data_IF_282024576103
#
_entry.id   IF_282024576103
#
_cell.length_a   1.000
_cell.length_b   1.000
_cell.length_c   1.000
_cell.angle_alpha   90.00
_cell.angle_beta   90.00
_cell.angle_gamma   90.00
#
_symmetry.space_group_name_H-M   'P 1'
#
loop_
_entity.id
_entity.type
_entity.pdbx_description
1 polymer ?
#
# COMPACT_ATOMS: atom_id res chain seq x y z
N UNK A 1 56.19 21.30 6.51
CA UNK A 1 55.04 21.04 7.53
C UNK A 1 54.24 21.76 7.64
N UNK A 2 54.15 23.64 7.24
CA UNK A 2 52.30 24.38 7.38
C UNK A 2 51.67 23.33 6.62
N UNK A 3 51.90 22.71 5.41
CA UNK A 3 50.79 22.25 4.18
C UNK A 3 50.30 20.92 4.78
N UNK A 4 50.87 20.07 5.99
CA UNK A 4 50.31 18.70 6.42
C UNK A 4 49.82 19.33 7.39
N UNK A 5 49.39 20.20 8.54
CA UNK A 5 48.44 20.68 9.39
C UNK A 5 47.59 21.24 9.07
N UNK A 6 47.68 21.47 7.76
CA UNK A 6 45.88 22.03 7.13
C UNK A 6 45.27 21.27 6.52
N UNK A 7 45.83 20.11 6.49
CA UNK A 7 44.85 18.78 5.47
C UNK A 7 44.61 17.96 6.67
N UNK A 8 45.06 17.68 7.88
CA UNK A 8 44.79 17.66 8.76
C UNK A 8 43.38 18.04 10.40
N UNK A 9 43.34 19.59 9.61
CA UNK A 9 41.84 20.28 10.37
C UNK A 9 40.87 19.88 9.28
N UNK A 10 41.35 19.85 8.15
CA UNK A 10 39.96 19.53 7.32
C UNK A 10 39.27 18.45 6.92
N UNK A 11 40.02 17.18 7.12
CA UNK A 11 39.98 15.92 7.09
C UNK A 11 38.35 15.50 8.15
N UNK A 12 38.64 16.09 9.72
CA UNK A 12 37.20 16.15 10.31
C UNK A 12 35.77 16.61 9.82
N UNK A 13 36.37 17.92 9.51
CA UNK A 13 35.00 18.94 8.71
C UNK A 13 34.60 17.77 7.60
N UNK A 14 35.28 17.41 6.94
CA UNK A 14 34.61 16.61 5.73
C UNK A 14 33.77 15.30 5.68
N UNK A 15 34.51 14.37 6.93
CA UNK A 15 33.06 13.18 7.67
C UNK A 15 32.24 13.95 8.06
N UNK A 16 32.41 15.23 8.45
CA UNK A 16 30.65 15.70 9.01
C UNK A 16 29.78 16.08 8.38
N UNK A 17 30.34 16.50 7.02
CA UNK A 17 29.43 17.07 5.88
C UNK A 17 28.89 15.92 4.87
N UNK A 18 29.64 14.60 4.74
CA UNK A 18 29.18 13.96 4.15
C UNK A 18 28.19 12.88 4.87
N UNK A 19 28.13 12.81 6.07
CA UNK A 19 27.12 11.96 7.13
C UNK A 19 25.80 13.12 7.29
N UNK A 20 25.99 14.03 6.55
CA UNK A 20 24.47 15.21 7.11
C UNK A 20 24.33 15.08 5.29
N UNK A 21 24.92 14.52 4.08
CA UNK A 21 23.98 14.18 2.84
C UNK A 21 23.10 13.03 2.62
N UNK A 22 23.94 11.50 3.42
CA UNK A 22 23.30 10.72 3.83
C UNK A 22 22.17 10.47 4.25
N UNK A 23 21.62 11.63 5.33
CA UNK A 23 20.88 11.80 6.24
C UNK A 23 19.52 12.04 5.31
N UNK A 24 20.28 13.23 4.28
CA UNK A 24 18.57 13.72 3.38
C UNK A 24 18.32 12.88 2.36
N UNK A 25 19.08 11.60 1.61
CA UNK A 25 18.87 10.46 0.50
C UNK A 25 17.91 9.87 1.54
N UNK A 26 18.10 9.11 2.78
CA UNK A 26 17.23 8.32 3.67
C UNK A 26 15.78 8.91 3.40
N UNK A 27 15.69 10.23 3.88
CA UNK A 27 14.07 10.66 4.31
C UNK A 27 14.00 11.00 2.24
N UNK A 28 14.26 10.75 1.53
CA UNK A 28 13.99 11.36 0.09
C UNK A 28 13.56 9.78 -0.42
N UNK A 29 13.97 9.06 0.45
CA UNK A 29 13.22 7.35 -0.24
C UNK A 29 12.24 7.03 0.74
N UNK A 30 12.00 7.99 1.57
CA UNK A 30 10.71 7.71 2.73
C UNK A 30 9.56 8.13 1.98
N UNK A 31 9.37 8.73 0.58
CA UNK A 31 7.76 9.41 -0.06
C UNK A 31 7.31 8.10 -0.35
N UNK A 32 6.39 7.25 0.27
CA UNK A 32 5.82 5.98 -0.02
C UNK A 32 4.63 6.59 -1.30
N UNK A 33 4.71 6.74 -2.98
CA UNK A 33 4.05 6.22 -3.30
C UNK A 33 3.19 5.35 -3.97
N UNK A 34 1.90 5.25 -3.07
CA UNK A 34 0.98 3.97 -3.17
C UNK A 34 0.17 4.51 -4.52
N UNK A 35 0.73 3.16 -5.21
CA UNK A 35 0.21 3.30 -6.70
C UNK A 35 -1.69 2.57 -6.37
N UNK A 36 -2.03 3.84 -7.24
CA UNK A 36 -3.78 3.40 -6.90
C UNK A 36 -4.86 2.91 -8.37
N UNK A 37 -5.73 2.10 -8.03
CA UNK A 37 -5.90 1.54 -9.21
C UNK A 37 -6.77 3.02 -9.71
N UNK A 38 -6.63 3.18 -11.03
CA UNK A 38 -7.30 4.21 -11.42
C UNK A 38 -8.74 3.69 -12.26
N UNK A 39 -9.68 4.24 -12.30
CA UNK A 39 -11.00 3.79 -12.66
C UNK A 39 -11.08 4.09 -14.15
N UNK A 40 -11.68 2.84 -14.73
CA UNK A 40 -11.99 2.40 -16.06
C UNK A 40 -10.73 1.41 -16.38
N UNK A 41 -9.67 1.12 -15.72
CA UNK A 41 -8.15 0.22 -15.30
C UNK A 41 -9.12 -0.94 -15.39
N UNK A 42 -8.20 -2.00 -16.08
CA UNK A 42 -8.95 -3.95 -15.93
C UNK A 42 -8.51 -3.72 -14.09
N UNK A 43 -9.31 -4.98 -13.84
CA UNK A 43 -9.07 -5.25 -12.34
C UNK A 43 -8.03 -6.36 -12.34
N UNK A 44 -6.94 -5.93 -11.58
CA UNK A 44 -5.54 -6.21 -11.24
C UNK A 44 -5.99 -7.89 -10.64
N UNK A 45 -4.79 -8.57 -10.75
CA UNK A 45 -4.80 -9.91 -10.20
C UNK A 45 -6.71 -10.99 -10.16
N UNK A 46 -7.32 -10.74 -11.00
CA UNK A 46 -8.89 -11.15 -11.48
C UNK A 46 -8.53 -12.87 -11.43
N UNK A 47 -7.51 -13.40 -11.40
CA UNK A 47 -7.43 -14.57 -11.57
C UNK A 47 -6.99 -15.65 -10.23
N UNK A 48 -6.44 -14.62 -9.61
CA UNK A 48 -5.51 -14.94 -8.08
C UNK A 48 -6.57 -15.82 -7.55
N UNK A 49 -6.34 -17.18 -6.63
CA UNK A 49 -7.08 -17.73 -5.69
C UNK A 49 -6.75 -16.70 -4.40
N UNK A 50 -8.03 -16.81 -3.66
CA UNK A 50 -7.90 -16.31 -2.62
C UNK A 50 -9.06 -17.55 -1.41
N UNK A 51 -8.53 -17.36 -0.42
CA UNK A 51 -8.73 -18.53 0.31
C UNK A 51 -10.28 -18.24 1.06
N UNK A 52 -11.15 -18.59 0.68
CA UNK A 52 -13.07 -18.08 1.37
C UNK A 52 -13.00 -18.41 2.63
N UNK A 53 -13.76 -18.03 3.19
CA UNK A 53 -14.64 -18.47 4.54
C UNK A 53 -14.59 -19.75 4.85
N UNK A 54 -14.85 -19.99 4.18
CA UNK A 54 -15.22 -21.57 4.13
C UNK A 54 -13.87 -22.80 4.02
N UNK A 55 -12.98 -21.92 3.98
CA UNK A 55 -11.41 -22.29 3.89
C UNK A 55 -11.20 -23.01 2.26
N UNK A 56 -12.09 -23.02 1.01
CA UNK A 56 -12.27 -23.03 0.10
C UNK A 56 -11.28 -22.10 -0.83
N UNK A 57 -10.58 -22.87 -2.22
CA UNK A 57 -9.45 -21.66 -3.00
C UNK A 57 -10.45 -21.23 -3.95
N UNK A 58 -10.71 -19.81 -3.84
CA UNK A 58 -11.90 -18.69 -4.96
C UNK A 58 -11.10 -18.22 -5.92
N UNK A 59 -11.35 -17.60 -6.87
CA UNK A 59 -10.52 -16.65 -7.68
C UNK A 59 -11.81 -15.49 -7.96
N UNK A 60 -11.67 -14.73 -8.90
CA UNK A 60 -12.93 -13.37 -8.43
C UNK A 60 -13.03 -13.21 -9.72
N UNK A 61 -12.62 -14.14 -11.05
CA UNK A 61 -13.45 -14.13 -12.05
C UNK A 61 -14.24 -14.83 -12.38
N UNK A 62 -14.59 -16.20 -11.89
CA UNK A 62 -15.89 -16.79 -12.07
C UNK A 62 -16.97 -16.55 -11.26
N UNK A 63 -16.63 -15.09 -10.18
CA UNK A 63 -17.61 -14.90 -9.05
C UNK A 63 -19.05 -13.98 -9.94
N UNK A 64 -17.91 -12.97 -10.45
CA UNK A 64 -18.60 -11.80 -11.54
C UNK A 64 -19.67 -12.14 -12.62
N UNK A 65 -20.66 -11.76 -11.96
CA UNK A 65 -22.08 -11.64 -12.66
C UNK A 65 -22.79 -10.95 -13.68
N UNK A 66 -23.39 -11.07 -14.20
CA UNK A 66 -23.99 -10.09 -15.37
C UNK A 66 -23.83 -8.43 -15.26
N UNK A 67 -24.06 -8.42 -14.37
CA UNK A 67 -23.54 -6.67 -13.63
C UNK A 67 -22.73 -6.55 -13.10
N UNK A 68 -21.48 -7.05 -12.96
CA UNK A 68 -20.36 -7.19 -12.39
C UNK A 68 -19.63 -7.29 -10.84
N UNK A 69 -19.38 -6.98 -10.44
CA UNK A 69 -18.74 -7.75 -9.27
C UNK A 69 -18.57 -6.23 -8.33
N UNK A 70 -18.94 -6.25 -6.81
CA UNK A 70 -18.63 -5.10 -6.12
C UNK A 70 -17.28 -5.76 -4.88
N UNK A 71 -16.16 -4.82 -4.92
CA UNK A 71 -15.34 -5.40 -4.12
C UNK A 71 -15.26 -4.50 -3.28
N UNK A 72 -15.51 -5.14 -1.58
CA UNK A 72 -15.41 -4.11 -0.59
C UNK A 72 -14.30 -4.64 0.18
N UNK A 73 -13.07 -3.82 0.44
CA UNK A 73 -11.89 -4.18 1.15
C UNK A 73 -11.66 -3.61 3.07
N UNK A 74 -11.82 -4.74 3.48
CA UNK A 74 -12.33 -4.70 4.77
C UNK A 74 -11.27 -5.04 6.10
N UNK A 75 -11.24 -4.33 7.27
CA UNK A 75 -10.33 -5.00 8.36
C UNK A 75 -11.30 -5.72 9.52
N UNK A 76 -10.96 -6.89 9.41
CA UNK A 76 -11.36 -7.68 10.93
C UNK A 76 -11.18 -7.06 12.44
N UNK A 77 -10.22 -6.15 11.82
CA UNK A 77 -9.56 -5.81 13.55
C UNK A 77 -10.06 -4.05 13.95
N UNK A 78 -10.30 -3.73 13.33
CA UNK A 78 -10.51 -2.01 13.17
C UNK A 78 -12.09 -1.80 13.55
N UNK A 79 -12.28 -0.88 14.77
CA UNK A 79 -13.38 -0.72 15.69
C UNK A 79 -14.43 -0.07 15.02
N UNK A 80 -13.52 0.85 13.79
CA UNK A 80 -14.54 1.35 12.74
C UNK A 80 -14.87 0.58 12.01
N UNK A 81 -14.78 -0.35 11.81
CA UNK A 81 -14.96 -1.20 10.69
C UNK A 81 -16.15 -2.13 11.59
N UNK A 82 -16.18 -2.22 12.66
CA UNK A 82 -17.18 -3.22 12.82
C UNK A 82 -18.32 -2.45 13.38
N UNK A 83 -18.16 -1.32 13.69
CA UNK A 83 -19.36 0.09 14.21
C UNK A 83 -19.94 -0.01 12.47
N UNK A 84 -20.19 -0.31 11.70
CA UNK A 84 -20.48 0.00 10.16
C UNK A 84 -20.80 -1.28 9.41
N UNK A 85 -20.79 -2.48 9.66
CA UNK A 85 -20.86 -3.64 9.11
C UNK A 85 -21.87 -4.08 8.89
N UNK A 86 -22.74 -3.50 9.11
CA UNK A 86 -24.36 -3.27 8.81
C UNK A 86 -24.79 -2.97 7.90
N UNK A 87 -23.57 -1.82 7.14
CA UNK A 87 -23.84 -1.66 6.17
C UNK A 87 -23.70 -2.08 4.36
N UNK A 88 -22.93 -3.15 5.26
CA UNK A 88 -22.27 -4.45 4.11
C UNK A 88 -23.55 -5.29 3.55
N UNK A 89 -24.92 -4.80 4.57
CA UNK A 89 -25.96 -6.47 4.35
C UNK A 89 -26.90 -5.59 3.71
N UNK A 90 -26.77 -3.87 3.59
CA UNK A 90 -27.64 -2.93 2.69
C UNK A 90 -27.01 -3.06 1.25
N UNK A 91 -26.03 -3.09 1.45
CA UNK A 91 -25.00 -3.06 -0.30
C UNK A 91 -25.40 -4.20 -0.71
N UNK A 92 -25.00 -5.47 -0.06
CA UNK A 92 -24.87 -7.03 -0.74
C UNK A 92 -26.55 -7.11 -1.42
N UNK A 93 -27.84 -6.59 -0.65
CA UNK A 93 -29.39 -6.32 -1.17
C UNK A 93 -29.52 -5.51 -2.19
N UNK A 94 -28.59 -4.17 -2.47
CA UNK A 94 -28.61 -4.07 -3.63
C UNK A 94 -27.96 -4.37 -5.02
N UNK A 95 -26.29 -4.77 -4.74
CA UNK A 95 -25.79 -5.53 -5.58
C UNK A 95 -26.66 -6.93 -6.30
N UNK A 96 -27.51 -7.97 -5.42
CA UNK A 96 -27.93 -8.91 -5.58
C UNK A 96 -29.95 -8.48 -6.60
N UNK A 97 -30.33 -7.09 -5.93
CA UNK A 97 -31.16 -6.35 -7.30
C UNK A 97 -30.94 -6.24 -8.22
N UNK A 98 -29.66 -5.35 -8.64
CA UNK A 98 -29.14 -5.30 -10.37
C UNK A 98 -28.69 -6.12 -11.01
#
# INVERSE_FOLDING_TARGET
>A
MKKIIIFILCLPFLVIAQDSQKRKDKLKQQGSSFETIQIGSNMPKIRNQLKSVDGSMISIMPVKEKNGLLVIFTSNTCPFVVMWEDRYKLIEKLAKKN
#
